data_IF_152408359376
#
_entry.id   IF_152408359376
#
_cell.length_a   1.000
_cell.length_b   1.000
_cell.length_c   1.000
_cell.angle_alpha   90.00
_cell.angle_beta   90.00
_cell.angle_gamma   90.00
#
_symmetry.space_group_name_H-M   'P 1'
#
loop_
_entity.id
_entity.type
_entity.pdbx_description
1 polymer ?
#
# COMPACT_ATOMS: atom_id res chain seq x y z
N UNK A 1 1.88 -8.08 6.60
CA UNK A 1 2.48 -6.87 5.67
C UNK A 1 2.29 -6.21 6.81
N UNK A 2 1.14 -5.63 7.43
CA UNK A 2 1.08 -4.44 8.43
C UNK A 2 2.29 -4.11 9.41
N UNK A 3 2.24 -5.05 10.31
CA UNK A 3 3.32 -5.17 11.24
C UNK A 3 5.01 -4.49 10.68
N UNK A 4 5.08 -5.41 9.48
CA UNK A 4 6.52 -5.05 9.05
C UNK A 4 6.32 -3.31 8.78
N UNK A 5 5.18 -3.02 7.79
CA UNK A 5 5.16 -1.67 7.44
C UNK A 5 5.36 -0.53 8.92
N UNK A 6 4.60 -1.12 10.17
CA UNK A 6 4.80 -0.04 11.09
C UNK A 6 6.33 -0.28 11.59
N UNK A 7 6.79 -1.29 11.71
CA UNK A 7 8.43 -1.26 12.10
C UNK A 7 9.39 -0.92 10.89
N UNK A 8 9.23 -0.83 9.97
CA UNK A 8 9.94 -0.36 8.64
C UNK A 8 9.29 1.46 8.71
N UNK A 9 8.64 2.09 9.84
CA UNK A 9 8.17 3.34 9.42
C UNK A 9 7.41 3.61 8.05
N UNK A 10 6.63 3.07 7.42
CA UNK A 10 6.52 3.25 6.19
C UNK A 10 4.70 3.74 5.97
N UNK A 11 4.84 4.71 5.67
CA UNK A 11 3.65 6.15 5.58
C UNK A 11 2.48 5.35 4.75
N UNK A 12 2.45 4.45 3.57
CA UNK A 12 2.22 3.98 2.57
C UNK A 12 2.25 2.96 1.71
N UNK A 13 1.33 2.30 1.76
CA UNK A 13 1.44 0.45 0.71
C UNK A 13 0.36 0.90 -0.12
N UNK A 14 0.98 0.72 -1.27
CA UNK A 14 0.54 0.48 -2.91
C UNK A 14 0.34 -0.67 -3.45
N UNK A 15 -1.13 -1.40 -3.64
CA UNK A 15 -1.45 -3.17 -3.91
C UNK A 15 -1.55 -2.73 -5.44
N UNK A 16 -0.64 -3.61 -6.16
CA UNK A 16 -1.06 -3.50 -7.69
C UNK A 16 -2.22 -4.11 -8.15
N UNK A 17 -2.23 -3.86 -9.71
CA UNK A 17 -3.16 -5.16 -9.98
C UNK A 17 -4.66 -5.29 -9.62
N UNK A 18 -5.14 -4.51 -8.61
CA UNK A 18 -6.40 -5.11 -8.30
C UNK A 18 -6.92 -6.18 -7.38
N UNK A 19 -5.19 -5.88 -6.56
CA UNK A 19 -5.27 -7.33 -5.91
C UNK A 19 -6.42 -6.30 -4.98
N UNK A 20 -7.17 -7.55 -3.91
CA UNK A 20 -8.21 -6.99 -2.97
C UNK A 20 -7.54 -8.04 -1.66
N UNK A 21 -7.42 -6.96 -0.79
CA UNK A 21 -6.83 -6.85 0.63
C UNK A 21 -8.08 -7.00 1.49
N UNK A 22 -7.25 -8.21 2.26
CA UNK A 22 -8.36 -8.95 3.46
C UNK A 22 -8.94 -7.95 4.50
N UNK A 23 -10.19 -7.67 4.67
CA UNK A 23 -10.45 -6.62 5.96
C UNK A 23 -9.64 -7.16 7.23
N UNK A 24 -9.78 -7.95 7.78
CA UNK A 24 -8.72 -7.48 8.73
C UNK A 24 -7.41 -7.11 8.47
N UNK A 25 -6.81 -7.24 7.56
CA UNK A 25 -5.45 -6.72 7.09
C UNK A 25 -5.47 -5.14 6.72
N UNK A 26 -7.07 -4.64 6.44
CA UNK A 26 -7.76 -3.09 6.15
C UNK A 26 -7.22 -2.42 7.36
N UNK A 27 -8.40 -3.47 8.28
CA UNK A 27 -8.76 -2.74 9.86
C UNK A 27 -7.52 -2.39 10.44
N UNK A 28 -6.27 -3.50 10.51
CA UNK A 28 -5.18 -3.27 11.14
C UNK A 28 -4.69 -2.00 10.40
N UNK A 29 -4.28 -1.82 9.32
CA UNK A 29 -3.77 -0.69 8.98
C UNK A 29 -4.10 0.53 9.27
N UNK A 30 -5.67 0.61 9.04
CA UNK A 30 -6.22 1.71 9.84
C UNK A 30 -5.76 2.21 11.38
N UNK A 31 -6.08 1.11 12.38
CA UNK A 31 -5.55 0.96 13.74
C UNK A 31 -4.02 1.81 13.66
N UNK A 32 -3.05 1.07 13.01
CA UNK A 32 -1.75 2.13 13.04
C UNK A 32 -1.66 3.28 12.11
N UNK A 33 -2.52 3.58 11.37
CA UNK A 33 -2.13 4.94 10.71
C UNK A 33 -1.88 4.64 9.57
N UNK A 34 -2.10 3.34 8.96
CA UNK A 34 -1.17 3.08 7.76
C UNK A 34 -2.25 3.10 6.55
N UNK A 35 -2.35 4.07 5.38
CA UNK A 35 -3.02 4.74 4.19
C UNK A 35 -2.67 2.79 3.23
N UNK A 36 -3.58 2.28 2.64
CA UNK A 36 -3.16 1.56 1.34
C UNK A 36 -4.41 1.71 0.35
N UNK A 37 -3.50 2.16 -0.36
CA UNK A 37 -3.89 2.79 -2.29
C UNK A 37 -4.01 1.34 -2.61
N UNK A 38 -5.46 1.24 -3.21
CA UNK A 38 -5.50 0.29 -4.24
C UNK A 38 -5.38 0.45 -5.99
N UNK A 39 -4.82 -0.02 -6.92
CA UNK A 39 -4.60 0.55 -8.24
C UNK A 39 -4.49 -0.72 -8.95
N UNK A 40 -5.67 -0.69 -10.42
CA UNK A 40 -5.58 -2.27 -11.68
C UNK A 40 -4.92 -1.51 -12.44
N UNK A 41 -3.51 -0.86 -11.51
CA UNK A 41 -2.33 -0.48 -12.82
C UNK A 41 -1.25 -1.81 -12.22
N UNK A 42 -0.51 -2.36 -13.63
CA UNK A 42 0.95 -2.81 -12.78
C UNK A 42 1.87 -2.45 -11.73
N UNK A 43 2.78 -3.27 -11.21
CA UNK A 43 3.44 -2.62 -10.41
C UNK A 43 4.68 -1.64 -11.03
N UNK A 44 4.90 -2.05 -12.12
CA UNK A 44 5.85 -1.11 -13.04
C UNK A 44 4.85 0.10 -13.21
N UNK A 45 3.81 -0.07 -13.97
CA UNK A 45 3.60 1.82 -14.03
C UNK A 45 3.50 2.35 -12.55
N UNK A 46 3.21 2.38 -11.72
CA UNK A 46 3.15 2.93 -10.41
C UNK A 46 4.26 3.12 -10.28
N UNK A 47 5.30 2.30 -10.26
CA UNK A 47 6.66 2.61 -10.11
C UNK A 47 7.26 3.77 -11.07
N UNK A 48 6.45 4.15 -12.37
CA UNK A 48 7.17 5.28 -12.82
C UNK A 48 6.35 6.14 -13.14
N UNK A 49 5.44 6.24 -12.42
CA UNK A 49 4.15 7.29 -11.87
C UNK A 49 4.82 7.82 -10.87
N UNK A 50 5.30 7.00 -9.41
CA UNK A 50 5.71 7.65 -8.45
C UNK A 50 7.23 8.35 -8.87
N UNK A 51 8.07 7.93 -9.67
CA UNK A 51 9.44 8.70 -10.22
C UNK A 51 9.07 10.43 -10.65
N UNK A 52 7.76 10.06 -11.05
CA UNK A 52 7.30 11.36 -11.68
C UNK A 52 6.98 12.57 -10.45
N UNK A 53 6.67 11.87 -9.00
CA UNK A 53 6.35 12.62 -8.15
C UNK A 53 7.65 13.14 -6.62
N UNK A 54 8.15 12.35 -7.36
CA UNK A 54 9.54 12.39 -6.26
C UNK A 54 10.56 13.66 -6.87
#
# INVERSE_FOLDING_TARGET
IIAVAVMADISCIIIPEGIEVEEPTLKKAAQEGIEILSTNKTAYEIACKAEKIL
#
